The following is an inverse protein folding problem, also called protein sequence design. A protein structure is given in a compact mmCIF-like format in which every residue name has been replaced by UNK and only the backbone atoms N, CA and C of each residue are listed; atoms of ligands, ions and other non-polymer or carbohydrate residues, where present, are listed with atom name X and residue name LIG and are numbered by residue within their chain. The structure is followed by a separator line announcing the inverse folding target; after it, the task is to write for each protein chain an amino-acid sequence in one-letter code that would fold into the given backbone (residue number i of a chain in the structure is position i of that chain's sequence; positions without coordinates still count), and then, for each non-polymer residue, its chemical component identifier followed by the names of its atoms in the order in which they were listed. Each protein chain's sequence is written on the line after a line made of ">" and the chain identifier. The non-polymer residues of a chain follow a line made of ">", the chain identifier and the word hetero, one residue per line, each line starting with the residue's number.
data_IF_190215242322
#
_entry.id   IF_190215242322
#
_cell.length_a   1.000
_cell.length_b   1.000
_cell.length_c   1.000
_cell.angle_alpha   90.00
_cell.angle_beta   90.00
_cell.angle_gamma   90.00
#
_symmetry.space_group_name_H-M   'P 1'
#
loop_
_entity.id
_entity.type
_entity.pdbx_description
1 polymer ?
#
# COMPACT_ATOMS: atom_id res chain seq x y z
N UNK A 1 -0.34 16.86 -6.66
CA UNK A 1 0.41 16.00 -7.34
C UNK A 1 0.54 14.73 -6.59
N UNK A 2 0.50 13.46 -7.19
CA UNK A 2 1.46 12.46 -5.72
C UNK A 2 2.79 11.89 -6.14
N UNK A 3 3.21 11.57 -4.60
CA UNK A 3 4.25 11.23 -4.42
C UNK A 3 4.40 10.47 -4.42
N UNK A 4 5.11 8.92 -5.10
CA UNK A 4 5.50 7.42 -5.04
C UNK A 4 6.65 7.16 -4.82
N UNK A 5 7.04 6.02 -3.79
CA UNK A 5 8.41 5.54 -3.59
C UNK A 5 8.07 4.20 -4.24
N UNK A 6 9.39 3.96 -4.87
CA UNK A 6 9.22 2.71 -6.21
C UNK A 6 10.61 1.93 -5.41
N UNK A 7 10.48 0.80 -4.54
CA UNK A 7 11.71 -0.30 -4.46
C UNK A 7 11.62 -1.14 -5.06
N UNK A 8 12.66 -1.13 -6.74
CA UNK A 8 12.46 -1.83 -7.16
C UNK A 8 14.59 -1.66 -8.19
N UNK A 9 15.25 -3.36 -7.94
CA UNK A 9 16.09 -2.70 -8.46
C UNK A 9 16.59 -3.09 -9.75
N UNK A 10 15.48 -3.85 -10.70
CA UNK A 10 15.72 -4.05 -12.35
C UNK A 10 15.10 -2.98 -13.09
N UNK A 11 16.65 -2.80 -13.63
CA UNK A 11 16.50 -1.19 -14.21
C UNK A 11 15.00 -0.82 -15.86
N UNK A 12 14.89 -2.30 -16.56
CA UNK A 12 14.14 -2.15 -17.31
C UNK A 12 12.93 -1.68 -16.66
N UNK A 13 12.55 -2.58 -15.62
CA UNK A 13 11.44 -2.10 -14.83
C UNK A 13 11.02 -0.61 -14.08
N UNK A 14 11.84 -0.42 -13.62
CA UNK A 14 12.14 0.96 -13.16
C UNK A 14 11.76 2.17 -14.36
N UNK A 15 12.60 1.65 -15.56
CA UNK A 15 12.61 2.77 -16.73
C UNK A 15 10.88 2.56 -17.26
N UNK A 16 10.67 1.56 -17.10
CA UNK A 16 9.24 0.97 -17.79
C UNK A 16 7.85 2.23 -16.87
N UNK A 17 8.14 2.17 -16.00
CA UNK A 17 7.34 2.54 -14.77
C UNK A 17 7.59 3.99 -14.16
N UNK A 18 8.45 4.97 -14.77
CA UNK A 18 8.56 6.08 -14.11
C UNK A 18 8.36 6.73 -15.34
N UNK A 19 8.43 5.58 -16.88
CA UNK A 19 7.75 6.69 -18.03
C UNK A 19 6.35 6.62 -18.13
N UNK A 20 5.50 5.66 -17.26
CA UNK A 20 4.03 5.52 -17.13
C UNK A 20 3.57 6.48 -16.14
N UNK A 21 4.36 6.31 -14.93
CA UNK A 21 3.79 7.45 -13.63
C UNK A 21 4.14 8.56 -14.13
N UNK A 22 5.35 9.12 -14.66
CA UNK A 22 5.16 10.52 -15.41
C UNK A 22 3.99 11.08 -16.07
N UNK A 23 3.56 10.12 -16.65
CA UNK A 23 2.51 10.47 -17.73
C UNK A 23 1.26 10.22 -17.32
N UNK A 24 1.20 10.14 -15.96
CA UNK A 24 0.12 9.97 -15.06
C UNK A 24 -0.06 11.32 -14.16
N UNK A 25 0.95 12.31 -14.34
CA UNK A 25 1.27 12.98 -13.29
C UNK A 25 2.03 12.98 -12.10
N UNK A 26 2.40 11.84 -11.87
CA UNK A 26 3.20 11.45 -10.44
C UNK A 26 4.67 11.87 -10.14
N UNK A 27 5.01 12.16 -9.26
CA UNK A 27 6.49 12.16 -8.96
C UNK A 27 6.91 11.13 -8.69
N UNK A 28 7.71 10.18 -8.73
CA UNK A 28 8.66 8.58 -8.59
C UNK A 28 9.85 9.29 -8.03
N UNK A 29 10.45 8.65 -6.93
CA UNK A 29 11.42 8.82 -6.10
C UNK A 29 11.83 6.97 -6.40
N UNK A 30 12.74 7.01 -6.50
CA UNK A 30 13.39 5.26 -6.60
C UNK A 30 14.30 4.57 -5.94
N UNK A 31 14.48 4.16 -5.43
CA UNK A 31 15.37 2.58 -4.29
C UNK A 31 15.56 1.81 -4.72
N UNK A 32 16.91 1.55 -4.84
CA UNK A 32 16.96 0.49 -5.73
C UNK A 32 17.24 -0.50 -4.63
N UNK A 33 17.84 -0.50 -3.23
CA UNK A 33 17.85 -1.20 -1.95
C UNK A 33 17.30 -0.55 -0.94
N UNK A 34 16.97 -1.82 -0.21
CA UNK A 34 16.42 -1.24 1.15
C UNK A 34 17.56 -0.44 2.01
N UNK A 35 18.51 -0.43 1.54
CA UNK A 35 19.20 0.73 2.24
C UNK A 35 19.03 2.11 1.83
N UNK A 36 18.66 2.29 0.44
CA UNK A 36 18.06 3.66 -0.18
C UNK A 36 17.14 3.52 0.37
N UNK A 37 16.12 2.44 0.34
CA UNK A 37 14.51 3.52 0.72
C UNK A 37 14.15 3.41 2.17
N UNK A 38 15.31 2.90 3.13
CA UNK A 38 15.76 3.63 4.47
C UNK A 38 16.05 4.92 4.39
N UNK A 39 16.69 5.60 3.43
CA UNK A 39 17.88 6.65 3.75
C UNK A 39 16.26 7.97 3.08
N UNK A 40 15.57 7.62 1.92
CA UNK A 40 14.21 7.98 1.35
C UNK A 40 13.48 8.53 2.36
N UNK A 41 13.09 7.53 2.99
CA UNK A 41 11.87 7.21 3.57
C UNK A 41 11.69 8.72 4.61
N UNK A 42 10.26 9.12 4.17
CA UNK A 42 10.09 10.19 5.46
C UNK A 42 8.64 10.08 5.68
N UNK A 43 8.16 9.82 6.84
CA UNK A 43 6.57 9.70 7.30
C UNK A 43 5.94 11.20 6.89
N UNK A 44 4.82 10.87 6.06
CA UNK A 44 3.97 12.03 5.56
C UNK A 44 4.38 12.70 3.98
N UNK A 45 5.81 11.94 3.53
CA UNK A 45 5.93 12.37 1.92
C UNK A 45 5.43 11.84 1.06
N UNK A 46 5.30 10.42 1.33
CA UNK A 46 4.83 9.56 0.19
C UNK A 46 3.15 9.50 -0.22
N UNK A 47 2.37 9.23 -0.68
CA UNK A 47 1.00 9.19 -0.97
C UNK A 47 0.84 7.61 -1.26
N UNK A 48 1.75 6.45 -1.91
CA UNK A 48 1.92 5.34 -1.99
C UNK A 48 3.89 4.72 -2.19
N UNK A 49 3.31 3.64 -1.91
CA UNK A 49 4.61 3.25 -1.93
C UNK A 49 4.72 1.42 -2.92
N UNK A 50 5.33 1.58 -3.80
CA UNK A 50 5.38 0.00 -4.63
C UNK A 50 6.84 -0.91 -4.29
N UNK A 51 6.57 -1.64 -3.58
CA UNK A 51 7.74 -2.42 -3.55
C UNK A 51 7.86 -3.74 -3.60
N UNK A 52 9.27 -4.17 -4.27
CA UNK A 52 9.38 -5.67 -4.89
C UNK A 52 9.77 -6.31 -3.61
N UNK A 53 9.48 -7.44 -3.52
CA UNK A 53 9.71 -8.12 -2.45
C UNK A 53 11.17 -9.08 -2.69
N UNK A 54 11.68 -8.90 -3.76
CA UNK A 54 12.85 -9.37 -3.96
C UNK A 54 14.02 -8.41 -4.05
N UNK A 55 15.28 -7.73 -3.43
CA UNK A 55 16.14 -7.20 -3.16
C UNK A 55 17.55 -7.82 -2.70
N UNK A 56 18.49 -7.05 -3.81
CA UNK A 56 19.44 -7.61 -3.00
C UNK A 56 20.53 -7.38 -2.09
N UNK A 57 19.83 -6.68 -1.41
CA UNK A 57 19.84 -6.35 0.63
C UNK A 57 18.74 -7.39 1.10
N UNK A 58 17.70 -7.44 0.96
CA UNK A 58 16.58 -7.91 1.75
C UNK A 58 15.36 -8.23 0.99
N UNK A 59 14.24 -8.12 1.89
CA UNK A 59 12.60 -8.21 1.11
C UNK A 59 11.92 -7.22 1.13
N UNK A 60 11.12 -6.44 0.32
CA UNK A 60 10.18 -5.77 0.71
C UNK A 60 9.43 -5.86 1.77
N UNK A 61 8.96 -6.95 2.07
CA UNK A 61 8.01 -7.18 3.41
C UNK A 61 9.05 -6.62 4.56
N UNK A 62 10.29 -6.96 4.62
CA UNK A 62 11.48 -6.28 5.79
C UNK A 62 10.85 -4.17 6.03
N UNK A 63 10.99 -3.91 4.75
CA UNK A 63 10.58 -2.13 4.41
C UNK A 63 8.90 -2.10 5.24
N UNK A 64 8.12 -2.58 4.57
CA UNK A 64 6.71 -2.47 4.75
C UNK A 64 6.59 -2.86 6.48
N UNK A 65 7.10 -4.04 7.01
CA UNK A 65 6.96 -3.90 8.64
C UNK A 65 7.48 -2.28 9.03
N UNK A 66 8.50 -2.03 8.76
CA UNK A 66 8.94 -0.89 9.34
C UNK A 66 8.56 0.63 8.92
N UNK A 67 7.95 0.56 8.19
CA UNK A 67 6.63 1.74 7.53
C UNK A 67 5.77 1.82 8.38
N UNK A 68 4.97 0.41 7.95
CA UNK A 68 3.98 0.23 9.18
C UNK A 68 4.02 0.74 10.64
N UNK A 69 4.65 0.66 11.24
CA UNK A 69 4.95 1.07 12.77
C UNK A 69 5.02 2.86 13.23
N UNK A 70 5.02 3.25 11.82
CA UNK A 70 5.03 5.06 11.52
C UNK A 70 3.39 5.24 10.77
N UNK A 71 2.76 4.22 9.86
CA UNK A 71 2.27 4.99 8.78
C UNK A 71 1.49 3.68 8.30
N UNK A 72 0.45 4.70 7.72
CA UNK A 72 -0.77 3.48 6.93
C UNK A 72 -0.78 3.88 5.49
N UNK A 73 0.50 4.43 5.02
CA UNK A 73 0.45 4.88 3.37
C UNK A 73 0.51 3.71 2.69
N UNK A 74 -0.32 3.62 1.29
CA UNK A 74 -0.81 2.81 0.48
C UNK A 74 0.56 1.90 0.08
N UNK A 75 0.62 0.09 0.18
CA UNK A 75 1.14 -0.39 -0.57
C UNK A 75 1.01 -1.32 -1.17
N UNK A 76 1.76 -1.09 -2.36
CA UNK A 76 1.38 -2.52 -3.66
C UNK A 76 2.81 -3.21 -3.59
N UNK A 77 2.44 -4.73 -3.69
CA UNK A 77 4.32 -5.44 -3.38
C UNK A 77 3.89 -6.11 -4.74
N UNK A 78 4.97 -5.81 -5.56
CA UNK A 78 5.19 -6.84 -6.60
C UNK A 78 6.63 -8.02 -6.42
N UNK A 79 5.34 -9.25 -7.15
CA UNK A 79 6.09 -10.49 -6.48
C UNK A 79 5.93 -11.44 -8.01
N UNK A 80 7.06 -12.20 -7.94
CA UNK A 80 7.04 -13.26 -8.57
C UNK A 80 5.92 -14.07 -8.54
N UNK A 81 5.51 -14.50 -9.53
CA UNK A 81 4.31 -15.75 -9.73
C UNK A 81 4.97 -16.44 -9.27
N UNK A 82 3.92 -17.41 -8.33
CA UNK A 82 3.63 -18.63 -7.70
C UNK A 82 4.46 -18.66 -6.60
N UNK A 83 4.50 -17.04 -6.04
CA UNK A 83 4.34 -17.06 -4.39
C UNK A 83 3.38 -16.70 -3.69
N UNK A 84 2.68 -17.89 -3.46
CA UNK A 84 1.44 -17.75 -2.40
C UNK A 84 1.77 -17.39 -0.78
N UNK A 85 3.14 -18.06 -0.62
CA UNK A 85 3.40 -17.36 0.73
C UNK A 85 3.61 -16.34 0.96
N UNK A 86 4.53 -15.68 0.11
CA UNK A 86 4.37 -14.27 -0.24
C UNK A 86 2.85 -13.43 -0.23
N UNK A 87 2.07 -13.77 -0.70
CA UNK A 87 1.49 -13.12 -0.87
C UNK A 87 0.74 -12.96 0.57
N UNK A 88 0.53 -14.34 0.92
CA UNK A 88 -0.42 -14.38 2.43
C UNK A 88 0.20 -13.41 3.75
N UNK A 89 1.75 -13.52 3.16
CA UNK A 89 3.01 -13.10 4.31
C UNK A 89 2.64 -11.15 4.21
N UNK A 90 2.69 -10.85 2.87
CA UNK A 90 2.41 -9.20 2.64
C UNK A 90 1.26 -8.99 3.32
N UNK A 91 -0.09 -9.55 3.07
CA UNK A 91 -1.63 -9.21 3.54
C UNK A 91 -1.48 -9.10 4.95
N UNK A 92 -0.24 -10.05 5.76
CA UNK A 92 -0.59 -10.28 7.37
C UNK A 92 0.43 -8.71 7.78
N UNK A 93 1.76 -8.14 6.60
CA UNK A 93 2.36 -7.52 7.65
C UNK A 93 1.80 -6.37 7.12
N UNK A 94 0.76 -6.19 6.08
CA UNK A 94 -0.06 -5.01 6.09
C UNK A 94 0.37 -4.22 4.84
N UNK A 95 0.46 -5.11 3.64
CA UNK A 95 0.49 -4.60 1.97
C UNK A 95 -0.87 -4.65 2.08
N UNK A 96 -1.55 -3.91 0.82
CA UNK A 96 -2.81 -3.17 0.31
C UNK A 96 -3.52 -4.05 -0.74
N UNK A 97 -2.21 -4.43 -1.85
CA UNK A 97 -2.60 -4.88 -3.26
C UNK A 97 -1.36 -5.53 -3.09
N UNK A 98 -1.46 -6.53 -4.72
CA UNK A 98 -0.41 -7.58 -4.59
C UNK A 98 -0.52 -7.72 -6.38
N UNK A 99 0.78 -7.58 -7.34
CA UNK A 99 0.65 -7.46 -8.52
C UNK A 99 1.70 -9.04 -8.65
N UNK A 100 1.48 -9.88 -9.17
CA UNK A 100 2.49 -10.91 -9.79
C UNK A 100 3.10 -10.63 -11.14
N UNK A 101 4.16 -10.70 -11.25
CA UNK A 101 5.30 -10.32 -12.27
C UNK A 101 5.34 -12.13 -13.39
N UNK A 102 5.63 -11.48 -14.62
CA UNK A 102 5.16 -10.46 -15.21
C UNK A 102 3.93 -9.33 -15.55
N UNK A 103 3.64 -8.48 -15.49
CA UNK A 103 2.66 -7.80 -15.12
C UNK A 103 2.31 -6.71 -16.13
N UNK A 104 1.27 -6.15 -16.82
CA UNK A 104 1.27 -4.82 -17.58
C UNK A 104 1.38 -3.62 -16.95
N UNK A 105 1.97 -2.55 -17.08
CA UNK A 105 1.70 -1.62 -16.70
C UNK A 105 0.57 -0.97 -16.62
N UNK A 106 0.01 -0.77 -17.64
CA UNK A 106 -1.81 -0.38 -16.90
C UNK A 106 -2.65 -0.99 -15.97
N UNK A 107 -2.01 -2.38 -15.79
CA UNK A 107 -2.63 -3.20 -14.44
C UNK A 107 -2.40 -1.84 -13.57
N UNK A 108 -0.81 -1.63 -13.02
CA UNK A 108 -0.45 -1.33 -11.97
C UNK A 108 -0.78 0.01 -12.43
N UNK A 109 -0.54 1.14 -13.16
CA UNK A 109 -0.86 2.52 -13.16
C UNK A 109 -2.44 2.34 -12.66
N UNK A 110 -3.53 1.31 -13.13
CA UNK A 110 -4.77 1.55 -12.55
C UNK A 110 -5.20 0.88 -11.03
N UNK A 111 -4.14 0.22 -10.47
CA UNK A 111 -4.08 -0.01 -8.90
C UNK A 111 -4.29 1.12 -8.28
N UNK A 112 -2.59 1.25 -8.90
CA UNK A 112 -2.17 3.01 -7.95
C UNK A 112 -3.51 3.70 -7.87
N UNK A 113 -4.08 4.07 -9.15
CA UNK A 113 -5.09 5.28 -8.82
C UNK A 113 -6.21 4.31 -8.13
N UNK A 114 -6.40 3.38 -7.65
CA UNK A 114 -7.57 3.35 -7.30
C UNK A 114 -7.43 3.20 -5.81
N UNK A 115 -5.93 2.80 -5.15
CA UNK A 115 -5.36 2.96 -3.82
C UNK A 115 -5.41 4.08 -3.33
N UNK A 116 -4.90 5.37 -4.43
CA UNK A 116 -4.81 6.53 -3.97
C UNK A 116 -6.22 7.46 -4.00
N UNK A 117 -7.51 6.79 -4.98
CA UNK A 117 -8.24 7.60 -4.59
C UNK A 117 -9.14 7.10 -3.38
N UNK A 118 -8.62 5.74 -3.09
CA UNK A 118 -9.68 5.45 -1.78
C UNK A 118 -9.30 6.38 -0.69
N UNK A 119 -7.70 6.38 -0.32
CA UNK A 119 -6.63 6.93 0.27
C UNK A 119 -7.04 8.37 0.58
N UNK A 120 -7.74 8.93 -0.53
CA UNK A 120 -8.28 10.16 -0.33
C UNK A 120 -9.45 10.87 0.04
N UNK A 121 -10.68 9.85 -0.25
CA UNK A 121 -12.03 9.22 0.09
C UNK A 121 -11.68 9.45 1.81
N UNK A 122 -10.92 8.30 2.50
CA UNK A 122 -11.16 8.11 3.72
C UNK A 122 -10.48 9.57 4.63
N UNK A 123 -9.87 10.53 3.84
CA UNK A 123 -9.21 11.26 4.46
C UNK A 123 -10.27 12.71 4.59
N UNK A 124 -10.81 12.87 3.82
CA UNK A 124 -12.25 13.61 2.86
C UNK A 124 -13.13 14.04 3.34
N UNK A 125 -13.96 12.96 4.36
CA UNK A 125 -15.62 13.62 4.35
C UNK A 125 -15.87 12.42 5.80
N UNK A 126 -15.62 11.38 6.21
CA UNK A 126 -15.91 10.68 7.22
C UNK A 126 -14.70 10.07 8.42
N UNK A 127 -14.88 10.78 9.30
CA UNK A 127 -13.43 9.92 10.21
C UNK A 127 -14.08 8.82 10.87
N UNK A 128 -15.34 8.42 10.62
CA UNK A 128 -16.12 7.43 11.89
C UNK A 128 -17.36 6.38 10.70
N UNK A 129 -17.30 5.65 10.93
CA UNK A 129 -17.99 4.32 9.98
C UNK A 129 -18.78 3.89 11.00
N UNK A 130 -19.89 3.46 11.14
CA UNK A 130 -20.92 2.97 11.96
C UNK A 130 -22.10 2.49 11.47
N UNK A 131 -22.40 0.83 11.93
CA UNK A 131 -22.68 0.00 11.41
C UNK A 131 -23.40 -1.11 12.30
N UNK A 132 -24.04 -1.80 12.40
CA UNK A 132 -24.40 -2.85 13.15
C UNK A 132 -23.87 -3.43 14.56
N UNK A 133 -23.25 -2.42 15.11
CA UNK A 133 -22.70 -2.57 16.38
C UNK A 133 -20.85 -2.12 16.05
N UNK A 134 -21.01 -2.12 14.48
CA UNK A 134 -19.15 -2.00 14.29
C UNK A 134 -18.79 -0.58 14.03
N UNK A 135 -17.74 -0.02 14.91
CA UNK A 135 -17.28 1.49 14.57
C UNK A 135 -16.02 1.25 13.92
N UNK A 136 -16.14 2.15 12.97
CA UNK A 136 -14.31 2.56 12.53
C UNK A 136 -13.94 3.93 12.58
N UNK A 137 -12.86 4.21 13.16
CA UNK A 137 -12.26 5.18 13.36
C UNK A 137 -11.51 5.64 12.03
N UNK A 138 -11.46 6.16 10.85
CA UNK A 138 -10.96 6.03 10.21
C UNK A 138 -9.19 6.81 9.86
N UNK A 139 -9.55 8.07 10.86
CA UNK A 139 -8.12 8.66 11.09
C UNK A 139 -6.96 7.89 11.70
N UNK A 140 -7.50 6.81 12.55
CA UNK A 140 -6.59 6.38 13.44
C UNK A 140 -6.23 5.22 13.10
N UNK A 141 -7.16 4.84 12.33
CA UNK A 141 -6.91 3.37 11.86
C UNK A 141 -7.75 2.18 12.89
N UNK A 142 -8.85 2.50 13.55
CA UNK A 142 -9.45 2.18 14.49
C UNK A 142 -10.84 1.31 14.54
N UNK A 143 -11.09 -0.18 14.79
CA UNK A 143 -12.27 -0.78 14.50
C UNK A 143 -12.81 -0.86 16.13
N UNK A 144 -14.00 -0.97 16.18
CA UNK A 144 -14.44 -1.27 17.37
C UNK A 144 -15.97 -2.27 17.01
N UNK A 145 -16.43 -3.31 17.91
CA UNK A 145 -17.74 -3.77 18.00
C UNK A 145 -17.99 -4.41 19.27
N UNK A 146 -19.04 -3.76 19.28
CA UNK A 146 -19.78 -3.67 20.38
C UNK A 146 -19.38 -2.90 21.88
N UNK A 147 -18.07 -1.54 20.94
CA UNK A 147 -17.20 -0.90 22.38
C UNK A 147 -16.02 -1.72 22.70
N UNK A 148 -15.83 -2.60 21.53
CA UNK A 148 -14.47 -3.29 22.27
C UNK A 148 -13.51 -3.36 21.15
N UNK A 149 -12.35 -2.89 21.17
CA UNK A 149 -11.59 -2.71 20.01
C UNK A 149 -10.94 -3.86 19.78
N UNK A 150 -11.01 -3.64 18.52
CA UNK A 150 -10.34 -5.28 17.47
C UNK A 150 -9.61 -4.88 16.79
N UNK A 151 -8.27 -6.05 16.72
CA UNK A 151 -7.23 -5.80 17.00
C UNK A 151 -6.83 -6.68 14.89
N UNK A 152 -7.02 -5.76 14.39
CA UNK A 152 -6.65 -5.65 12.65
C UNK A 152 -5.44 -5.48 11.89
N UNK A 153 -5.35 -6.61 10.77
CA UNK A 153 -4.35 -6.20 10.03
C UNK A 153 -4.69 -4.74 9.33
N UNK A 154 -3.55 -4.40 8.82
CA UNK A 154 -4.20 -3.14 7.70
C UNK A 154 -4.81 -3.52 6.79
N UNK A 155 -4.70 -5.14 6.04
CA UNK A 155 -5.72 -5.66 4.95
C UNK A 155 -7.55 -5.93 5.67
N UNK A 156 -7.15 -6.33 7.17
CA UNK A 156 -8.33 -6.12 7.34
C UNK A 156 -9.25 -5.67 7.63
N UNK A 157 -8.68 -3.85 8.20
CA UNK A 157 -8.91 -2.67 8.76
C UNK A 157 -9.56 -1.91 6.92
N UNK A 158 -8.76 -2.29 6.17
CA UNK A 158 -9.37 -2.32 4.61
C UNK A 158 -10.36 -2.59 4.31
N UNK A 159 -10.27 -4.07 3.96
CA UNK A 159 -11.74 -4.78 3.95
C UNK A 159 -12.60 -4.15 4.21
N UNK A 160 -12.96 -4.06 5.56
CA UNK A 160 -13.58 -3.59 6.76
C UNK A 160 -14.26 -2.24 6.04
N UNK A 161 -13.42 -1.40 6.32
CA UNK A 161 -13.95 0.08 5.82
C UNK A 161 -14.21 0.03 4.20
N UNK A 162 -14.03 -0.77 3.33
CA UNK A 162 -14.73 -1.32 2.29
C UNK A 162 -16.08 -1.61 2.06
N UNK A 163 -16.41 -2.85 3.05
CA UNK A 163 -17.72 -3.39 3.75
C UNK A 163 -18.91 -2.33 3.93
N UNK A 164 -18.26 -1.89 5.06
CA UNK A 164 -18.90 -0.51 5.97
C UNK A 164 -19.45 0.10 4.87
N UNK A 165 -18.28 1.11 3.63
CA UNK A 165 -18.41 1.73 2.89
C UNK A 165 -19.92 1.44 1.96
N UNK A 166 -20.14 0.20 1.51
CA UNK A 166 -20.77 -0.43 0.81
C UNK A 166 -21.70 -1.88 1.25
N UNK A 167 -22.67 -1.37 2.25
CA UNK A 167 -23.51 -2.39 2.61
C UNK A 167 -24.03 -3.50 2.06
N UNK A 168 -24.28 -3.44 0.92
CA UNK A 168 -24.95 -4.30 0.15
C UNK A 168 -24.16 -5.07 -0.51
#
# INVERSE_FOLDING_TARGET
>A
MSNILLLEDDLSLINGLSFAFKKQGFELVVARTLKEADSLWVDGKYDLLVLDVSLPDGTGFEFCKKVRQVSKVPIIFLTAADEEMDIIMGLDIGGDDYITKPFKLGVLVSRVNALLRRAKDFSSADTQLESNGMKVLLLQGQAFKNGKLLDLTAAEYKLLCLFMKNPN
#
